data_IF_924565372584
#
_entry.id   IF_924565372584
#
_cell.length_a   1.000
_cell.length_b   1.000
_cell.length_c   1.000
_cell.angle_alpha   90.00
_cell.angle_beta   90.00
_cell.angle_gamma   90.00
#
_symmetry.space_group_name_H-M   'P 1'
#
loop_
_entity.id
_entity.type
_entity.pdbx_description
1 polymer ?
#
# COMPACT_ATOMS: atom_id res chain seq x y z
N UNK A 1 -26.30 -13.68 -5.49
CA UNK A 1 -25.39 -14.69 -4.81
C UNK A 1 -24.50 -14.87 -6.34
N UNK A 2 -23.14 -13.96 -6.07
CA UNK A 2 -22.41 -14.18 -7.16
C UNK A 2 -21.15 -15.82 -6.51
N UNK A 3 -21.44 -16.30 -7.25
CA UNK A 3 -20.42 -17.31 -7.03
C UNK A 3 -18.96 -17.14 -6.76
N UNK A 4 -17.90 -17.54 -5.60
CA UNK A 4 -16.81 -17.12 -5.80
C UNK A 4 -15.89 -18.39 -6.55
N UNK A 5 -15.22 -18.13 -7.48
CA UNK A 5 -14.39 -18.69 -8.46
C UNK A 5 -12.52 -18.63 -7.47
N UNK A 6 -12.34 -19.67 -6.81
CA UNK A 6 -11.24 -19.70 -6.66
C UNK A 6 -10.46 -20.68 -7.02
N UNK A 7 -9.25 -19.94 -7.67
CA UNK A 7 -8.45 -20.97 -8.65
C UNK A 7 -7.14 -20.89 -7.69
N UNK A 8 -6.73 -22.34 -7.25
CA UNK A 8 -5.63 -22.99 -6.55
C UNK A 8 -4.46 -23.52 -7.74
N UNK A 9 -3.66 -22.71 -7.97
CA UNK A 9 -2.81 -24.06 -8.84
C UNK A 9 -1.76 -24.19 -7.94
N UNK A 10 -1.86 -25.46 -7.34
CA UNK A 10 -1.11 -26.45 -7.28
C UNK A 10 0.26 -27.21 -8.73
N UNK A 11 1.14 -26.83 -8.87
CA UNK A 11 2.08 -27.48 -9.27
C UNK A 11 2.87 -26.76 -10.69
N UNK A 12 3.95 -27.11 -9.32
CA UNK A 12 5.58 -26.55 -10.17
C UNK A 12 5.82 -27.99 -11.20
N UNK A 13 6.43 -27.34 -12.50
CA UNK A 13 7.13 -28.20 -13.48
C UNK A 13 8.34 -26.87 -14.37
N UNK A 14 9.42 -27.39 -14.36
CA UNK A 14 10.35 -26.28 -14.92
C UNK A 14 10.50 -26.96 -16.46
N UNK A 15 10.52 -25.65 -17.49
CA UNK A 15 10.92 -25.76 -18.55
C UNK A 15 11.70 -24.94 -18.68
N UNK A 16 12.77 -24.49 -19.23
CA UNK A 16 13.74 -23.55 -19.67
C UNK A 16 13.81 -23.65 -21.58
N UNK A 17 12.86 -22.76 -22.10
CA UNK A 17 12.89 -22.94 -23.58
C UNK A 17 13.95 -22.42 -23.42
N UNK A 18 15.10 -22.05 -24.79
CA UNK A 18 16.11 -21.03 -25.01
C UNK A 18 15.42 -21.07 -26.68
N UNK A 19 14.59 -19.73 -27.39
CA UNK A 19 15.24 -19.52 -28.30
C UNK A 19 13.67 -19.78 -29.43
N UNK A 20 13.14 -18.82 -29.34
CA UNK A 20 12.23 -18.62 -30.45
C UNK A 20 11.18 -19.85 -31.26
N UNK A 21 9.59 -19.13 -30.90
CA UNK A 21 8.18 -19.68 -31.54
C UNK A 21 8.53 -18.70 -32.60
N UNK A 22 8.13 -19.01 -33.85
CA UNK A 22 7.63 -18.19 -35.07
C UNK A 22 5.98 -17.97 -34.69
N UNK A 23 5.81 -16.56 -34.96
CA UNK A 23 4.08 -16.10 -34.47
C UNK A 23 3.55 -16.24 -35.60
N UNK A 24 2.25 -17.62 -35.58
CA UNK A 24 1.94 -17.36 -36.22
C UNK A 24 0.49 -18.26 -36.54
N UNK A 25 0.01 -18.53 -34.96
CA UNK A 25 -1.31 -19.08 -34.69
C UNK A 25 -1.92 -18.08 -33.81
N UNK A 26 -2.31 -16.91 -34.92
CA UNK A 26 -3.72 -16.18 -34.50
C UNK A 26 -4.73 -16.99 -34.39
N UNK A 27 -5.21 -16.97 -32.98
CA UNK A 27 -6.82 -17.92 -32.76
C UNK A 27 -7.27 -16.37 -31.79
N UNK A 28 -8.01 -15.67 -32.79
CA UNK A 28 -9.02 -14.19 -31.99
C UNK A 28 -9.62 -14.25 -31.23
N UNK A 29 -9.82 -13.25 -30.26
CA UNK A 29 -10.52 -12.72 -29.39
C UNK A 29 -10.11 -11.42 -28.72
N UNK A 30 -10.59 -10.72 -29.67
CA UNK A 30 -10.74 -8.98 -29.20
C UNK A 30 -11.85 -8.54 -27.61
N UNK A 31 -10.78 -8.49 -26.89
CA UNK A 31 -11.40 -7.35 -25.41
C UNK A 31 -10.32 -6.69 -24.63
N UNK A 32 -9.77 -5.85 -25.46
CA UNK A 32 -9.24 -4.62 -23.96
C UNK A 32 -7.94 -5.01 -23.60
N UNK A 33 -6.83 -3.99 -24.38
CA UNK A 33 -5.39 -4.23 -23.80
C UNK A 33 -5.39 -3.72 -22.11
N UNK A 34 -5.23 -4.86 -21.55
CA UNK A 34 -4.67 -4.53 -20.11
C UNK A 34 -3.00 -5.31 -20.43
N UNK A 35 -2.17 -4.26 -21.02
CA UNK A 35 -0.72 -4.68 -21.12
C UNK A 35 -0.20 -4.98 -19.75
N UNK A 36 -0.10 -6.15 -19.43
CA UNK A 36 0.98 -7.12 -18.27
C UNK A 36 1.96 -7.79 -19.11
N UNK A 37 2.48 -6.59 -19.38
CA UNK A 37 4.15 -7.22 -19.65
C UNK A 37 4.61 -6.45 -18.53
N UNK A 38 5.50 -7.42 -18.12
CA UNK A 38 6.43 -7.04 -16.73
C UNK A 38 7.43 -5.96 -17.07
N UNK A 39 7.08 -5.02 -16.57
CA UNK A 39 8.97 -4.08 -15.92
C UNK A 39 9.30 -3.78 -16.88
N UNK A 40 8.97 -2.57 -17.68
CA UNK A 40 9.31 -1.58 -18.38
C UNK A 40 8.86 -0.43 -16.96
N UNK A 41 10.25 0.41 -16.09
CA UNK A 41 10.46 1.16 -15.76
C UNK A 41 8.65 1.37 -14.84
N UNK A 42 8.62 1.51 -13.92
CA UNK A 42 7.56 2.24 -12.84
C UNK A 42 8.02 3.61 -13.29
N UNK A 43 7.14 4.38 -13.54
CA UNK A 43 7.41 5.86 -13.54
C UNK A 43 7.67 6.44 -12.41
N UNK A 44 8.26 7.26 -11.67
CA UNK A 44 8.82 8.02 -10.45
C UNK A 44 7.29 8.69 -10.68
N UNK A 45 7.00 7.97 -8.98
CA UNK A 45 5.52 8.90 -8.30
C UNK A 45 5.87 10.40 -7.89
N UNK A 46 4.80 11.38 -8.36
CA UNK A 46 5.40 12.30 -7.66
C UNK A 46 5.15 12.89 -5.89
N UNK A 47 6.36 13.08 -5.42
CA UNK A 47 6.33 13.31 -4.20
C UNK A 47 5.31 13.80 -3.15
N UNK A 48 4.73 13.46 -2.33
CA UNK A 48 3.39 14.26 -2.13
C UNK A 48 3.89 14.53 -0.51
N UNK A 49 3.83 15.56 0.29
CA UNK A 49 4.24 16.08 1.32
C UNK A 49 2.52 16.07 2.28
N UNK A 50 2.59 15.61 3.60
CA UNK A 50 1.44 15.77 4.46
C UNK A 50 2.45 16.33 5.58
N UNK A 51 1.08 17.60 6.41
CA UNK A 51 1.11 17.72 7.71
C UNK A 51 1.20 16.55 8.59
N UNK A 52 1.66 16.46 9.81
CA UNK A 52 1.61 15.56 10.85
C UNK A 52 1.58 16.23 11.98
N UNK A 53 0.91 15.18 12.55
CA UNK A 53 0.52 15.10 14.09
C UNK A 53 1.77 15.01 15.60
N UNK A 54 1.55 15.56 16.25
CA UNK A 54 2.57 15.22 17.73
C UNK A 54 1.69 14.07 17.86
N UNK A 55 1.91 12.84 18.02
CA UNK A 55 1.27 11.74 18.73
C UNK A 55 2.78 10.43 18.73
N UNK A 56 2.23 9.24 19.54
CA UNK A 56 3.14 8.48 19.68
C UNK A 56 3.65 7.68 18.58
N UNK A 57 4.78 7.62 18.55
CA UNK A 57 5.26 7.62 17.04
C UNK A 57 5.48 8.74 16.06
N UNK A 58 4.99 9.64 16.31
CA UNK A 58 4.65 10.60 14.94
C UNK A 58 5.46 11.96 16.40
N UNK A 59 5.84 13.25 15.49
CA UNK A 59 5.96 14.41 15.73
C UNK A 59 5.41 15.02 15.15
N UNK A 60 4.83 16.55 16.05
CA UNK A 60 4.92 17.75 14.80
C UNK A 60 5.55 17.81 13.71
N UNK A 61 4.72 18.72 12.56
CA UNK A 61 5.75 18.67 11.11
C UNK A 61 5.14 18.42 10.21
N UNK A 62 6.12 18.20 9.19
CA UNK A 62 5.98 17.94 7.64
C UNK A 62 6.80 16.28 7.06
N UNK A 63 5.84 15.26 6.39
CA UNK A 63 6.40 14.38 6.18
C UNK A 63 6.50 14.01 4.64
N UNK A 64 7.47 13.72 3.82
CA UNK A 64 7.33 13.62 2.01
C UNK A 64 7.37 12.33 1.89
N UNK A 65 6.42 11.86 1.32
CA UNK A 65 5.83 10.04 0.46
C UNK A 65 6.10 9.79 -0.87
N UNK A 66 6.72 9.04 -1.36
CA UNK A 66 7.22 7.97 -0.53
C UNK A 66 8.72 8.65 -0.23
N UNK A 67 9.50 7.90 1.16
CA UNK A 67 10.80 8.07 1.54
C UNK A 67 12.01 8.06 0.83
N UNK A 68 12.92 9.06 0.61
CA UNK A 68 13.80 8.70 -0.66
C UNK A 68 14.96 7.71 -0.65
N UNK A 69 15.06 7.08 1.13
CA UNK A 69 16.33 5.87 1.71
C UNK A 69 15.38 5.21 1.91
N UNK A 70 14.21 4.53 2.19
CA UNK A 70 13.50 3.79 3.02
C UNK A 70 12.16 2.87 2.14
N UNK A 71 11.77 2.25 2.26
CA UNK A 71 10.32 1.43 2.32
C UNK A 71 9.45 2.59 3.10
N UNK A 72 8.02 2.66 2.50
CA UNK A 72 7.27 3.58 3.30
C UNK A 72 6.15 2.56 3.26
N UNK A 73 5.67 2.48 4.62
CA UNK A 73 4.33 1.93 4.91
C UNK A 73 3.14 2.77 5.09
N UNK A 74 1.92 2.63 4.10
CA UNK A 74 1.15 3.82 4.44
C UNK A 74 0.08 3.31 5.11
N UNK A 75 -0.77 3.30 6.26
CA UNK A 75 -1.91 2.80 6.37
C UNK A 75 -3.34 3.95 6.34
N UNK A 76 -4.10 4.01 5.98
CA UNK A 76 -5.06 4.43 5.91
C UNK A 76 -6.19 4.31 6.91
N UNK A 77 -6.82 5.21 7.76
CA UNK A 77 -7.74 4.70 8.86
C UNK A 77 -8.52 6.60 8.58
N UNK A 78 -9.43 5.78 9.79
CA UNK A 78 -10.39 6.76 10.15
C UNK A 78 -11.29 6.71 11.78
N UNK A 79 -11.25 7.44 12.88
CA UNK A 79 -11.70 8.21 13.81
C UNK A 79 -13.26 6.98 14.06
N UNK A 80 -13.78 7.29 12.65
CA UNK A 80 -15.08 6.07 12.64
C UNK A 80 -14.72 5.07 12.58
N UNK A 81 -13.53 4.00 12.24
CA UNK A 81 -13.60 2.88 11.37
C UNK A 81 -13.05 2.04 12.24
N UNK A 82 -14.36 0.85 13.01
CA UNK A 82 -13.73 -0.07 14.37
C UNK A 82 -12.76 -1.03 13.69
N UNK A 83 -12.47 -1.27 12.74
CA UNK A 83 -11.54 -2.66 12.56
C UNK A 83 -10.10 -1.66 12.09
N UNK A 84 -10.17 -0.52 11.77
CA UNK A 84 -8.90 0.57 11.90
C UNK A 84 -8.40 0.53 13.45
N UNK A 85 -9.01 0.99 14.42
CA UNK A 85 -8.87 0.82 15.85
C UNK A 85 -8.03 -0.68 15.96
N UNK A 86 -8.99 -1.42 15.81
CA UNK A 86 -8.50 -3.45 15.93
C UNK A 86 -7.17 -3.12 15.78
N UNK A 87 -6.47 -2.85 14.30
CA UNK A 87 -5.26 -3.09 13.51
C UNK A 87 -4.35 -1.95 14.56
N UNK A 88 -4.34 -0.89 14.88
CA UNK A 88 -3.86 0.50 15.57
C UNK A 88 -2.59 -0.16 16.45
N UNK A 89 -2.87 -1.94 17.26
CA UNK A 89 -1.60 -2.03 18.40
C UNK A 89 -0.95 -2.86 18.07
N UNK A 90 -1.44 -3.85 16.83
CA UNK A 90 -0.57 -4.46 16.06
C UNK A 90 0.50 -3.44 15.19
N UNK A 91 0.02 -2.35 14.71
CA UNK A 91 1.15 -1.43 13.49
C UNK A 91 2.09 -1.07 14.84
N UNK A 92 1.70 -0.81 15.92
CA UNK A 92 2.49 0.33 16.83
C UNK A 92 3.48 -1.13 17.27
N UNK A 93 3.00 -2.07 17.22
CA UNK A 93 4.53 -3.29 17.74
C UNK A 93 5.03 -3.45 16.90
N UNK A 94 4.69 -3.32 15.20
CA UNK A 94 5.29 -3.70 14.54
C UNK A 94 6.16 -2.43 13.98
N UNK A 95 6.02 -0.76 14.11
CA UNK A 95 6.52 0.18 14.39
C UNK A 95 7.85 0.03 15.04
N UNK A 96 7.24 -0.17 16.81
CA UNK A 96 8.85 -0.36 17.16
C UNK A 96 9.60 -1.76 16.98
N UNK A 97 9.54 -2.65 16.77
CA UNK A 97 10.06 -3.78 16.54
C UNK A 97 10.71 -3.60 14.96
N UNK A 98 10.33 -2.79 14.02
CA UNK A 98 11.29 -2.27 12.75
C UNK A 98 11.73 -1.18 12.91
N UNK A 99 11.82 -0.41 13.54
CA UNK A 99 12.24 1.37 14.04
C UNK A 99 12.54 1.80 12.37
N UNK A 100 14.03 2.40 12.31
CA UNK A 100 13.90 3.16 10.91
C UNK A 100 14.50 2.29 9.84
N UNK A 101 13.88 1.18 9.91
CA UNK A 101 14.16 0.41 8.70
C UNK A 101 13.24 0.93 7.77
N UNK A 102 11.72 1.09 8.10
CA UNK A 102 10.70 1.58 7.06
C UNK A 102 10.10 2.89 8.01
N UNK A 103 9.88 3.63 7.13
CA UNK A 103 8.91 5.32 7.37
C UNK A 103 7.10 4.40 7.31
N UNK A 104 6.97 4.48 8.76
CA UNK A 104 5.75 4.42 8.67
C UNK A 104 5.06 5.36 9.04
N UNK A 105 3.48 5.60 8.13
CA UNK A 105 2.93 6.45 8.20
C UNK A 105 1.40 6.17 8.45
N UNK A 106 0.02 6.56 8.75
CA UNK A 106 -0.75 6.92 9.07
C UNK A 106 -1.69 7.91 8.62
N UNK A 107 -2.14 7.63 7.66
CA UNK A 107 -3.08 8.41 7.07
C UNK A 107 -4.77 8.81 6.83
N UNK A 108 -5.41 9.64 7.85
CA UNK A 108 -6.67 9.89 7.82
C UNK A 108 -7.29 11.45 6.73
N UNK A 109 -8.34 10.91 5.69
CA UNK A 109 -8.58 12.28 4.97
C UNK A 109 -9.60 12.68 5.98
N UNK A 110 -10.11 12.76 7.25
CA UNK A 110 -11.29 13.58 8.07
C UNK A 110 -10.16 15.07 8.40
N UNK A 111 -11.02 15.65 7.94
CA UNK A 111 -10.87 17.49 8.41
C UNK A 111 -10.37 17.37 10.00
N UNK A 112 -9.15 16.86 9.96
CA UNK A 112 -8.42 17.77 10.91
C UNK A 112 -8.69 18.82 11.84
N UNK A 113 -8.67 18.84 12.88
CA UNK A 113 -9.02 20.63 13.43
C UNK A 113 -10.70 21.01 13.05
N UNK A 114 -11.07 20.51 12.15
CA UNK A 114 -12.50 21.05 11.43
C UNK A 114 -13.79 19.98 12.61
N UNK A 115 -13.52 18.79 12.08
CA UNK A 115 -14.84 18.02 12.18
C UNK A 115 -13.98 16.79 12.70
N UNK A 116 -12.80 16.79 13.09
CA UNK A 116 -12.37 15.80 14.41
C UNK A 116 -11.31 16.22 14.84
N UNK A 117 -10.95 15.94 16.16
CA UNK A 117 -10.29 16.97 17.01
C UNK A 117 -8.66 16.14 17.04
N UNK A 118 -7.49 16.61 16.74
CA UNK A 118 -6.17 16.59 17.16
C UNK A 118 -5.90 15.79 17.91
N UNK A 119 -6.42 16.21 19.08
CA UNK A 119 -6.53 14.96 20.28
C UNK A 119 -7.29 13.50 20.12
N UNK A 120 -8.71 13.84 19.40
CA UNK A 120 -9.24 12.35 18.76
C UNK A 120 -8.05 11.83 18.00
N UNK A 121 -7.18 12.01 17.26
CA UNK A 121 -6.20 11.46 16.32
C UNK A 121 -5.28 10.98 17.05
N UNK A 122 -4.91 11.43 18.25
CA UNK A 122 -3.34 11.26 19.01
C UNK A 122 -3.90 9.98 20.06
N UNK A 123 -4.99 10.41 20.44
CA UNK A 123 -5.56 9.06 21.22
C UNK A 123 -6.03 7.71 20.74
N UNK A 124 -5.56 8.03 19.10
CA UNK A 124 -5.72 6.88 18.19
C UNK A 124 -4.40 5.92 18.32
N UNK A 125 -3.22 6.59 18.82
CA UNK A 125 -1.61 6.27 18.91
C UNK A 125 -1.45 5.96 20.13
#
# INVERSE_FOLDING_TARGET
MAGLASVAALGGAGAVATGGVPGSLGGGGSADGGDSTGSDGAEPIEPVTLDTVEAPGSRDGEVTLPAPDRPTFVDFFGTWCPPCAEQMPALAAAHDRIGDEVLFVSVTTEPVGEAVSEETVVDWW
#
